data_IF_572468672428
#
_entry.id   IF_572468672428
#
_cell.length_a   1.000
_cell.length_b   1.000
_cell.length_c   1.000
_cell.angle_alpha   90.00
_cell.angle_beta   90.00
_cell.angle_gamma   90.00
#
_symmetry.space_group_name_H-M   'P 1'
#
loop_
_entity.id
_entity.type
_entity.pdbx_description
1 polymer ?
#
# COMPACT_ATOMS: atom_id res chain seq x y z
N UNK A 1 -17.93 -18.39 -20.28
CA UNK A 1 -16.96 -17.79 -19.28
C UNK A 1 -16.00 -18.62 -19.42
N UNK A 2 -14.55 -18.44 -19.94
CA UNK A 2 -13.56 -18.73 -19.72
C UNK A 2 -13.27 -18.44 -18.04
N UNK A 3 -12.98 -19.90 -17.34
CA UNK A 3 -12.19 -19.56 -16.26
C UNK A 3 -10.79 -20.07 -16.49
N UNK A 4 -9.93 -18.91 -16.12
CA UNK A 4 -8.82 -18.17 -16.30
C UNK A 4 -7.94 -19.59 -15.22
N UNK A 5 -8.41 -19.60 -14.13
CA UNK A 5 -7.49 -20.93 -13.25
C UNK A 5 -8.51 -21.43 -12.61
N UNK A 6 -8.83 -22.52 -12.56
CA UNK A 6 -9.30 -23.15 -11.28
C UNK A 6 -8.36 -23.36 -9.62
N UNK A 7 -9.43 -23.38 -8.82
CA UNK A 7 -8.62 -23.70 -7.23
C UNK A 7 -7.56 -24.29 -6.74
N UNK A 8 -6.91 -25.54 -7.47
CA UNK A 8 -6.10 -26.27 -7.87
C UNK A 8 -4.40 -25.37 -8.19
N UNK A 9 -4.33 -24.49 -8.97
CA UNK A 9 -3.66 -23.42 -9.86
C UNK A 9 -3.82 -21.87 -8.76
N UNK A 10 -4.49 -21.94 -8.13
CA UNK A 10 -4.72 -20.58 -6.99
C UNK A 10 -3.42 -21.30 -5.78
N UNK A 11 -4.10 -22.38 -5.71
CA UNK A 11 -3.18 -23.07 -4.60
C UNK A 11 -1.11 -23.33 -5.09
N UNK A 12 -1.56 -23.29 -5.97
CA UNK A 12 0.05 -23.53 -7.08
C UNK A 12 0.89 -22.17 -7.01
N UNK A 13 -0.01 -20.81 -6.99
CA UNK A 13 0.47 -19.68 -7.04
C UNK A 13 0.02 -19.07 -5.67
N UNK A 14 -0.61 -19.46 -4.52
CA UNK A 14 -0.26 -19.04 -3.15
C UNK A 14 1.04 -19.11 -2.17
N UNK A 15 1.59 -20.26 -2.83
CA UNK A 15 3.28 -20.45 -2.62
C UNK A 15 4.25 -19.02 -3.04
N UNK A 16 3.59 -18.39 -4.00
CA UNK A 16 4.53 -17.09 -4.81
C UNK A 16 3.75 -16.12 -4.13
N UNK A 17 2.35 -15.94 -3.33
CA UNK A 17 1.82 -14.74 -3.15
C UNK A 17 2.44 -14.56 -1.46
N UNK A 18 3.28 -13.74 -0.50
CA UNK A 18 3.57 -13.83 0.96
C UNK A 18 2.91 -14.01 1.85
N UNK A 19 2.92 -14.53 3.02
CA UNK A 19 1.90 -14.31 3.85
C UNK A 19 1.06 -13.64 4.32
N UNK A 20 1.06 -12.11 3.59
CA UNK A 20 0.31 -11.23 4.23
C UNK A 20 -1.12 -11.17 3.21
N UNK A 21 -0.81 -11.39 1.67
CA UNK A 21 -1.94 -11.31 0.95
C UNK A 21 -2.51 -13.02 0.99
N UNK A 22 -1.53 -14.00 1.42
CA UNK A 22 -2.72 -14.97 1.93
C UNK A 22 -3.51 -14.86 3.38
N UNK A 23 -2.79 -14.30 4.33
CA UNK A 23 -3.43 -13.52 5.86
C UNK A 23 -4.76 -12.89 5.34
N UNK A 24 -4.24 -11.78 4.22
CA UNK A 24 -5.35 -10.94 4.12
C UNK A 24 -6.50 -11.36 3.18
N UNK A 25 -5.99 -12.28 2.33
CA UNK A 25 -7.34 -12.94 2.05
C UNK A 25 -8.22 -13.84 3.04
N UNK A 26 -7.64 -14.66 3.80
CA UNK A 26 -8.43 -15.50 4.51
C UNK A 26 -8.54 -15.00 6.24
N UNK A 27 -7.59 -14.07 7.02
CA UNK A 27 -7.91 -13.04 7.52
C UNK A 27 -9.27 -12.45 7.20
N UNK A 28 -9.44 -11.81 6.46
CA UNK A 28 -10.61 -10.63 6.58
C UNK A 28 -12.16 -11.50 6.25
N UNK A 29 -12.05 -13.01 5.23
CA UNK A 29 -12.78 -13.97 4.99
C UNK A 29 -12.94 -15.00 6.82
N UNK A 30 -12.14 -14.61 7.48
CA UNK A 30 -12.48 -15.51 9.06
C UNK A 30 -13.12 -14.66 9.80
N UNK A 31 -12.96 -13.55 9.68
CA UNK A 31 -13.34 -12.29 10.48
C UNK A 31 -14.82 -12.19 10.54
N UNK A 32 -15.33 -12.10 8.99
CA UNK A 32 -16.58 -12.01 8.49
C UNK A 32 -17.66 -13.53 8.41
N UNK A 33 -16.99 -14.54 8.39
CA UNK A 33 -17.53 -15.74 8.23
C UNK A 33 -17.04 -17.00 9.19
N UNK A 34 -17.09 -16.42 10.28
CA UNK A 34 -17.28 -17.60 11.44
C UNK A 34 -18.10 -18.64 11.26
N UNK A 35 -19.17 -18.41 10.94
CA UNK A 35 -20.26 -19.53 10.15
C UNK A 35 -20.14 -19.57 8.73
N UNK A 36 -19.35 -20.88 8.60
CA UNK A 36 -20.08 -21.96 7.32
C UNK A 36 -18.34 -22.81 6.42
N UNK A 37 -18.04 -23.96 7.22
CA UNK A 37 -17.05 -25.05 6.15
C UNK A 37 -15.92 -24.07 5.04
N UNK A 38 -15.55 -23.27 5.92
CA UNK A 38 -13.90 -22.99 5.57
C UNK A 38 -13.32 -24.10 5.21
N UNK A 39 -12.43 -24.32 4.35
CA UNK A 39 -11.60 -25.66 3.81
C UNK A 39 -10.71 -25.27 4.64
N UNK A 40 -10.44 -25.83 5.79
CA UNK A 40 -9.41 -25.68 6.70
C UNK A 40 -7.94 -26.29 5.38
N UNK A 41 -7.26 -25.55 5.16
CA UNK A 41 -5.88 -25.40 4.76
C UNK A 41 -5.09 -26.52 5.50
N UNK A 42 -4.44 -27.61 5.62
CA UNK A 42 -4.05 -28.43 6.83
C UNK A 42 -2.76 -27.16 7.00
N UNK A 43 -2.25 -27.29 8.86
CA UNK A 43 -1.36 -26.69 8.88
C UNK A 43 0.02 -26.96 8.74
N UNK A 44 -0.17 -27.87 7.71
CA UNK A 44 1.47 -28.41 6.95
C UNK A 44 1.31 -27.61 5.75
N UNK A 45 0.69 -27.03 4.71
CA UNK A 45 0.87 -26.49 3.64
C UNK A 45 1.10 -24.96 4.39
N UNK A 46 0.65 -24.67 5.42
CA UNK A 46 0.98 -23.30 5.85
C UNK A 46 1.81 -22.88 6.41
N UNK A 47 2.74 -24.49 7.10
CA UNK A 47 4.03 -24.83 7.19
C UNK A 47 4.71 -24.35 6.11
N UNK A 48 4.33 -24.94 4.91
CA UNK A 48 5.57 -25.02 3.52
C UNK A 48 5.40 -23.60 2.57
N UNK A 49 4.79 -22.86 2.71
CA UNK A 49 4.66 -21.35 1.96
C UNK A 49 4.67 -20.75 2.92
N UNK A 50 4.45 -20.21 4.43
CA UNK A 50 4.89 -19.22 5.15
C UNK A 50 6.10 -19.02 5.01
N UNK A 51 6.69 -17.36 4.22
CA UNK A 51 7.82 -16.34 4.36
C UNK A 51 7.73 -15.56 5.48
N UNK A 52 8.39 -16.12 6.55
CA UNK A 52 8.87 -15.35 7.51
C UNK A 52 9.26 -13.67 6.89
N UNK A 53 8.58 -12.74 8.03
CA UNK A 53 8.52 -11.31 7.88
C UNK A 53 10.11 -10.54 7.66
N UNK A 54 10.75 -11.67 8.37
CA UNK A 54 12.45 -10.56 8.09
C UNK A 54 13.36 -11.36 6.82
N UNK A 55 12.63 -13.11 6.33
CA UNK A 55 12.94 -13.25 4.86
C UNK A 55 12.61 -12.04 3.82
N UNK A 56 11.03 -11.74 4.32
CA UNK A 56 10.33 -11.42 3.01
C UNK A 56 10.95 -9.38 3.14
N UNK A 57 11.14 -9.34 4.34
CA UNK A 57 12.22 -7.89 4.75
C UNK A 57 13.82 -7.82 3.95
N UNK A 58 14.12 -8.77 4.40
CA UNK A 58 16.20 -9.42 3.69
C UNK A 58 15.66 -9.45 2.36
N UNK A 59 14.69 -9.63 1.27
CA UNK A 59 14.66 -9.81 -0.13
C UNK A 59 14.35 -8.47 -0.61
N UNK A 60 13.38 -7.78 0.05
CA UNK A 60 13.04 -6.18 -0.25
C UNK A 60 14.64 -5.49 0.32
N UNK A 61 15.19 -5.45 1.02
CA UNK A 61 16.07 -4.29 1.65
C UNK A 61 17.19 -5.45 0.75
N UNK A 62 17.86 -6.32 0.47
CA UNK A 62 18.63 -7.15 -0.69
C UNK A 62 18.62 -5.85 -2.16
N UNK A 63 17.69 -5.84 -2.12
CA UNK A 63 17.15 -5.04 -3.48
C UNK A 63 16.65 -3.86 -3.63
N UNK A 64 17.15 -3.18 -2.38
CA UNK A 64 16.92 -2.08 -2.14
C UNK A 64 17.47 -0.91 -3.59
N UNK A 65 18.91 -1.09 -3.97
CA UNK A 65 19.09 -0.54 -5.07
C UNK A 65 18.05 -0.43 -6.49
N UNK A 66 17.87 -1.68 -6.43
CA UNK A 66 16.37 -1.58 -7.85
C UNK A 66 15.42 -1.04 -7.58
N UNK A 67 14.79 -1.03 -6.20
CA UNK A 67 13.66 -0.43 -5.97
C UNK A 67 13.56 1.14 -5.67
N UNK A 68 14.86 1.28 -5.73
CA UNK A 68 14.88 3.02 -5.05
C UNK A 68 14.07 3.67 -4.32
N UNK A 69 13.49 4.65 -4.54
CA UNK A 69 12.25 5.03 -3.89
C UNK A 69 11.05 4.42 -3.53
N UNK A 70 10.79 3.69 -4.46
CA UNK A 70 9.46 3.20 -4.28
C UNK A 70 9.60 1.83 -3.16
N UNK A 71 10.31 1.91 -2.54
CA UNK A 71 10.67 0.91 -1.07
C UNK A 71 9.89 1.88 -0.13
N UNK A 72 9.33 2.94 -0.48
CA UNK A 72 9.26 3.79 0.73
C UNK A 72 7.70 3.77 0.89
N UNK A 73 7.18 3.31 -0.13
CA UNK A 73 5.89 3.03 -0.54
C UNK A 73 5.23 1.93 -0.82
N UNK A 74 5.78 1.24 -1.61
CA UNK A 74 5.94 -0.65 -1.58
C UNK A 74 6.70 -1.37 -0.56
N UNK A 75 6.06 -2.64 -0.71
CA UNK A 75 6.69 -3.80 -0.19
C UNK A 75 7.25 -3.66 1.17
N UNK A 76 7.91 -2.54 2.27
CA UNK A 76 8.00 -2.57 3.66
C UNK A 76 7.39 -1.31 3.85
N UNK A 77 7.10 -0.75 3.36
CA UNK A 77 6.44 0.78 3.79
C UNK A 77 4.92 0.51 2.87
N UNK A 78 4.46 0.02 3.34
CA UNK A 78 3.26 -0.34 2.57
C UNK A 78 2.16 1.03 2.73
N UNK A 79 1.65 0.86 1.41
CA UNK A 79 0.47 2.48 1.29
C UNK A 79 -0.85 2.12 2.27
N UNK A 80 -0.77 1.24 3.12
CA UNK A 80 -1.92 1.14 3.92
C UNK A 80 -3.51 1.82 3.80
N UNK A 81 -4.38 1.82 3.43
CA UNK A 81 -5.33 2.89 3.44
C UNK A 81 -5.00 4.70 2.47
N UNK A 82 -4.06 3.98 1.88
CA UNK A 82 -4.30 5.36 0.40
C UNK A 82 -5.88 5.08 -0.24
N UNK A 83 -6.17 6.09 -0.89
CA UNK A 83 -7.58 5.82 -1.77
C UNK A 83 -6.79 6.48 -3.16
N UNK A 84 -7.09 5.02 -3.98
CA UNK A 84 -6.79 4.96 -5.36
C UNK A 84 -7.57 5.89 -5.89
N UNK A 85 -7.37 6.88 -6.78
CA UNK A 85 -7.90 8.21 -7.20
C UNK A 85 -8.06 7.44 -8.81
N UNK A 86 -6.97 6.87 -9.15
CA UNK A 86 -7.06 7.01 -10.65
C UNK A 86 -6.39 5.70 -10.97
N UNK A 87 -6.29 4.81 -12.03
CA UNK A 87 -5.03 3.83 -12.67
C UNK A 87 -5.48 4.05 -14.11
N UNK A 88 -4.60 4.25 -14.42
CA UNK A 88 -4.48 4.87 -16.18
C UNK A 88 -2.68 3.44 -16.54
N UNK A 89 -3.64 3.34 -17.50
CA UNK A 89 -1.84 3.19 -18.65
C UNK A 89 -2.11 3.93 -19.96
N UNK A 90 -0.73 4.63 -20.39
CA UNK A 90 -0.53 5.36 -21.50
C UNK A 90 -0.42 4.17 -22.29
N UNK A 91 -0.15 5.18 -23.45
CA UNK A 91 0.69 4.80 -24.81
C UNK A 91 1.79 4.03 -25.16
N UNK A 92 2.85 4.20 -23.76
CA UNK A 92 3.79 3.84 -24.00
C UNK A 92 4.38 2.69 -22.40
N UNK A 93 2.96 1.81 -22.46
CA UNK A 93 2.49 1.06 -21.24
C UNK A 93 2.93 1.23 -20.08
N UNK A 94 3.16 2.51 -19.69
CA UNK A 94 3.42 3.12 -18.67
C UNK A 94 2.07 2.84 -17.69
N UNK A 95 2.13 2.44 -16.82
CA UNK A 95 0.92 2.48 -15.41
C UNK A 95 1.10 3.60 -14.12
N UNK A 96 0.12 4.13 -14.26
CA UNK A 96 0.06 5.19 -13.19
C UNK A 96 -1.32 5.08 -12.10
N UNK A 97 -0.23 4.48 -11.00
CA UNK A 97 -1.47 4.64 -10.05
C UNK A 97 -1.27 5.52 -8.87
N UNK A 98 -2.61 6.80 -9.32
CA UNK A 98 -2.36 8.14 -8.47
C UNK A 98 -3.38 7.59 -7.01
N UNK A 99 -2.93 7.94 -6.04
CA UNK A 99 -2.98 7.80 -4.54
C UNK A 99 -3.27 8.72 -4.09
N UNK A 100 -4.13 8.66 -3.18
CA UNK A 100 -4.55 10.02 -2.33
C UNK A 100 -3.65 9.24 -0.92
N UNK A 101 -2.94 10.07 -0.14
CA UNK A 101 -2.51 9.60 1.18
C UNK A 101 -3.45 9.92 2.13
N UNK A 102 -3.72 9.39 2.71
CA UNK A 102 -4.90 9.59 4.03
C UNK A 102 -4.38 9.74 5.57
N UNK A 103 -3.38 9.15 5.49
CA UNK A 103 -1.91 9.22 6.49
C UNK A 103 -2.01 10.42 6.46
N UNK A 104 -0.81 11.23 5.84
CA UNK A 104 -0.74 12.29 5.77
C UNK A 104 -1.67 12.95 5.80
N UNK A 105 -3.15 12.75 5.04
CA UNK A 105 -4.79 14.09 5.01
C UNK A 105 -4.56 14.34 6.30
N UNK A 106 -5.05 13.12 7.06
CA UNK A 106 -5.46 12.73 8.33
C UNK A 106 -4.34 13.62 9.58
N UNK A 107 -2.96 13.53 9.82
CA UNK A 107 -2.18 14.18 10.40
C UNK A 107 -2.10 15.53 9.85
N UNK A 108 -2.59 15.96 8.95
CA UNK A 108 -2.79 17.43 8.44
C UNK A 108 -3.83 17.98 8.84
N UNK A 109 -5.15 17.25 8.52
CA UNK A 109 -6.19 17.75 9.44
C UNK A 109 -6.10 17.68 11.06
N UNK A 110 -5.71 17.08 11.55
CA UNK A 110 -5.33 16.48 12.99
C UNK A 110 -4.59 18.21 13.60
N UNK A 111 -3.63 18.46 12.96
CA UNK A 111 -2.81 19.57 12.88
C UNK A 111 -3.46 20.68 13.24
N UNK A 112 -4.55 20.73 11.79
CA UNK A 112 -4.67 22.18 11.68
C UNK A 112 -5.90 22.29 12.83
N UNK A 113 -6.36 21.35 13.63
CA UNK A 113 -7.85 21.12 14.33
C UNK A 113 -6.96 21.42 15.90
N UNK A 114 -5.76 20.84 16.28
CA UNK A 114 -4.73 20.90 17.38
C UNK A 114 -4.18 22.26 17.74
N UNK A 115 -3.49 22.77 16.36
CA UNK A 115 -3.09 24.29 16.75
C UNK A 115 -3.85 25.36 15.71
N UNK A 116 -5.49 25.06 15.75
CA UNK A 116 -6.46 25.82 15.58
C UNK A 116 -5.49 27.13 14.08
N UNK A 117 -4.63 26.21 13.59
CA UNK A 117 -4.64 27.00 11.99
C UNK A 117 -5.43 27.04 11.11
N UNK A 118 -5.75 28.57 10.33
CA UNK A 118 -6.85 28.75 9.63
C UNK A 118 -6.38 28.77 8.09
N UNK A 119 -6.51 27.36 7.56
CA UNK A 119 -5.82 26.96 6.37
C UNK A 119 -6.51 25.71 5.35
N UNK A 120 -6.72 26.02 4.34
CA UNK A 120 -7.37 24.85 3.44
C UNK A 120 -6.20 23.74 2.98
N UNK A 121 -6.25 22.99 3.12
CA UNK A 121 -5.68 21.80 2.71
C UNK A 121 -5.70 20.93 0.94
N UNK A 122 -5.21 21.02 0.51
CA UNK A 122 -5.16 20.43 -0.96
C UNK A 122 -4.75 18.84 -0.48
N UNK A 123 -5.57 18.11 -1.75
CA UNK A 123 -5.13 16.58 -1.54
C UNK A 123 -3.48 16.33 -1.62
N UNK A 124 -3.02 15.38 -0.38
CA UNK A 124 -2.08 15.17 -0.54
C UNK A 124 -1.89 13.92 -1.78
N UNK A 125 -1.18 13.85 -2.52
CA UNK A 125 -1.02 12.88 -3.75
C UNK A 125 -0.06 12.23 -4.06
N UNK A 126 0.27 10.91 -3.95
CA UNK A 126 1.55 10.24 -4.44
C UNK A 126 0.74 9.38 -5.87
N UNK A 127 2.09 9.15 -6.49
CA UNK A 127 1.80 8.72 -7.80
C UNK A 127 2.95 7.72 -8.02
N UNK A 128 2.30 6.25 -8.05
CA UNK A 128 3.33 5.08 -8.69
C UNK A 128 3.02 4.83 -10.02
N UNK A 129 4.23 4.40 -10.08
CA UNK A 129 4.75 4.48 -11.97
C UNK A 129 5.38 3.40 -12.32
N UNK A 130 4.54 2.56 -12.78
CA UNK A 130 5.16 0.82 -13.47
C UNK A 130 5.55 1.28 -14.64
N UNK A 131 7.05 1.58 -14.98
CA UNK A 131 7.43 1.48 -16.42
C UNK A 131 7.89 0.05 -17.13
N UNK A 132 7.42 0.25 -18.38
CA UNK A 132 7.27 -0.79 -19.28
C UNK A 132 6.68 -1.80 -19.00
N UNK A 133 5.29 -1.86 -18.86
CA UNK A 133 4.29 -2.95 -18.38
C UNK A 133 4.47 -3.77 -19.55
N UNK A 134 4.74 -5.34 -19.27
CA UNK A 134 4.59 -6.33 -19.88
C UNK A 134 3.22 -7.12 -19.55
N UNK A 135 2.79 -7.04 -18.73
CA UNK A 135 1.40 -7.24 -18.08
C UNK A 135 0.56 -6.94 -17.01
N UNK A 136 -0.38 -6.69 -17.07
CA UNK A 136 -1.52 -6.14 -16.40
C UNK A 136 -2.57 -7.14 -16.24
N UNK A 137 -3.20 -7.39 -15.07
CA UNK A 137 -4.64 -7.90 -14.66
C UNK A 137 -5.70 -7.58 -13.82
N UNK A 138 -6.38 -7.37 -13.70
CA UNK A 138 -7.74 -6.82 -12.60
C UNK A 138 -8.49 -8.28 -12.93
N UNK A 139 -8.21 -8.54 -11.76
CA UNK A 139 -8.93 -9.51 -11.11
C UNK A 139 -9.75 -9.37 -9.74
N UNK A 140 -11.29 -9.81 -9.38
CA UNK A 140 -11.57 -9.74 -8.52
C UNK A 140 -12.42 -11.23 -7.56
N UNK A 141 -12.66 -11.30 -6.41
CA UNK A 141 -13.03 -12.49 -5.92
C UNK A 141 -14.74 -12.71 -6.01
N UNK A 142 -14.63 -13.81 -6.56
CA UNK A 142 -16.77 -14.18 -6.36
C UNK A 142 -16.87 -14.17 -5.29
N UNK A 143 -18.40 -14.75 -5.13
CA UNK A 143 -18.67 -15.29 -3.92
C UNK A 143 -18.51 -16.53 -3.22
N UNK A 144 -18.14 -17.32 -4.47
CA UNK A 144 -17.71 -18.32 -3.97
C UNK A 144 -15.96 -18.57 -4.04
N UNK A 145 -15.17 -17.58 -3.81
CA UNK A 145 -13.83 -16.84 -3.55
C UNK A 145 -12.74 -17.50 -4.98
N UNK A 146 -13.46 -17.38 -6.00
CA UNK A 146 -12.88 -17.37 -7.00
C UNK A 146 -12.24 -16.26 -7.71
N UNK A 147 -10.95 -16.59 -8.13
CA UNK A 147 -10.61 -15.12 -8.67
C UNK A 147 -10.95 -15.28 -10.45
N UNK A 148 -11.83 -14.19 -10.51
CA UNK A 148 -12.05 -13.81 -11.99
C UNK A 148 -11.81 -12.80 -12.41
N UNK A 149 -11.53 -12.83 -13.49
CA UNK A 149 -10.73 -11.63 -14.61
C UNK A 149 -11.90 -10.38 -14.53
N UNK A 150 -12.00 -9.35 -14.32
CA UNK A 150 -13.01 -8.34 -14.63
C UNK A 150 -12.23 -6.93 -15.26
N UNK A 151 -13.04 -6.38 -15.74
CA UNK A 151 -12.93 -5.04 -16.39
C UNK A 151 -13.63 -3.65 -15.97
N UNK A 152 -13.29 -3.41 -14.32
CA UNK A 152 -14.17 -2.82 -13.45
C UNK A 152 -13.40 -1.69 -13.98
N UNK A 153 -13.57 -0.34 -14.08
CA UNK A 153 -12.88 0.78 -13.68
C UNK A 153 -12.54 1.01 -12.18
N UNK A 154 -11.71 1.76 -12.24
CA UNK A 154 -10.74 1.84 -11.18
C UNK A 154 -10.72 3.47 -10.47
N UNK A 155 -11.57 3.84 -9.78
CA UNK A 155 -11.86 4.48 -8.96
C UNK A 155 -12.48 4.63 -7.81
N UNK A 156 -11.51 5.46 -6.84
CA UNK A 156 -12.44 5.80 -5.50
C UNK A 156 -12.18 4.22 -4.46
N UNK A 157 -11.30 3.48 -4.90
CA UNK A 157 -11.14 2.27 -4.09
C UNK A 157 -9.72 1.98 -3.41
N UNK A 158 -10.01 1.55 -2.07
CA UNK A 158 -9.44 1.76 -0.78
C UNK A 158 -7.95 0.84 -0.83
N UNK A 159 -6.73 1.26 -1.17
CA UNK A 159 -5.54 0.37 -0.86
C UNK A 159 -5.30 -0.24 0.06
N UNK A 160 -5.75 -1.46 0.15
CA UNK A 160 -5.45 -2.09 1.08
C UNK A 160 -3.74 -2.63 1.45
N UNK A 161 -3.06 -3.49 0.44
CA UNK A 161 -1.83 -4.03 0.95
C UNK A 161 -1.38 -4.09 -1.13
N UNK A 162 0.12 -4.49 -0.59
CA UNK A 162 0.83 -4.78 -1.76
C UNK A 162 2.00 -5.66 -1.39
N UNK A 163 2.74 -6.22 -2.38
CA UNK A 163 3.55 -7.33 -2.09
C UNK A 163 4.31 -7.38 -3.47
N UNK A 164 5.72 -7.18 -4.04
CA UNK A 164 6.60 -8.01 -4.77
C UNK A 164 6.98 -9.16 -4.71
N UNK A 165 6.41 -9.72 -5.85
CA UNK A 165 6.75 -11.56 -5.92
C UNK A 165 7.68 -11.66 -6.41
N UNK A 166 8.40 -11.06 -7.44
CA UNK A 166 9.88 -11.23 -8.30
C UNK A 166 10.01 -10.20 -8.32
N UNK A 167 11.60 -9.74 -8.49
CA UNK A 167 12.77 -9.26 -8.42
C UNK A 167 14.05 -9.69 -9.23
N UNK A 168 13.97 -9.12 -10.42
CA UNK A 168 15.32 -9.67 -11.13
C UNK A 168 15.81 -8.32 -11.94
N UNK A 169 17.05 -8.38 -13.01
CA UNK A 169 17.62 -7.83 -13.85
C UNK A 169 16.69 -6.81 -14.76
N UNK A 170 15.81 -7.48 -15.21
CA UNK A 170 14.67 -7.09 -16.74
C UNK A 170 13.16 -7.05 -15.87
N UNK A 171 12.44 -7.94 -14.77
CA UNK A 171 11.54 -7.59 -14.11
C UNK A 171 10.96 -7.58 -12.62
N UNK A 172 10.38 -6.55 -12.36
CA UNK A 172 9.83 -6.86 -11.13
C UNK A 172 8.40 -7.18 -11.17
N UNK A 173 7.87 -7.86 -10.44
CA UNK A 173 6.57 -8.17 -10.22
C UNK A 173 5.74 -8.49 -9.17
N UNK A 174 4.74 -7.37 -8.89
CA UNK A 174 3.97 -7.15 -7.64
C UNK A 174 2.31 -7.31 -8.26
N UNK A 175 1.71 -7.67 -6.58
CA UNK A 175 0.58 -8.14 -6.90
C UNK A 175 -0.04 -7.06 -5.48
N UNK A 176 -0.91 -6.34 -6.02
CA UNK A 176 -1.75 -5.06 -5.16
C UNK A 176 -3.34 -5.21 -4.97
N UNK A 177 -3.51 -5.74 -3.66
CA UNK A 177 -5.17 -5.44 -2.88
C UNK A 177 -5.82 -4.01 -2.99
N UNK A 178 -7.38 -4.14 -3.47
CA UNK A 178 -7.78 -3.18 -3.62
C UNK A 178 -9.47 -3.23 -2.63
N UNK A 179 -9.90 -2.52 -1.82
CA UNK A 179 -11.27 -2.83 -1.77
C UNK A 179 -12.23 -1.47 -1.98
N UNK A 180 -13.12 -2.04 -2.58
CA UNK A 180 -13.73 -1.20 -2.89
C UNK A 180 -15.51 -1.15 -1.60
N UNK A 181 -16.14 0.35 -1.98
CA UNK A 181 -16.92 0.74 -1.42
C UNK A 181 -18.14 -0.74 -0.63
N UNK A 182 -18.15 -1.67 -1.46
CA UNK A 182 -19.13 -2.61 -1.03
C UNK A 182 -17.99 -4.23 -0.13
N UNK A 183 -16.98 -3.58 0.32
CA UNK A 183 -16.49 -4.48 1.15
C UNK A 183 -15.27 -5.62 0.00
N UNK A 184 -15.98 -5.35 -1.53
CA UNK A 184 -15.51 -6.52 -2.38
C UNK A 184 -13.56 -6.24 -2.64
N UNK A 185 -13.17 -7.24 -3.08
CA UNK A 185 -11.64 -7.52 -2.91
C UNK A 185 -11.21 -8.15 -4.33
N UNK A 186 -10.34 -6.65 -4.71
CA UNK A 186 -10.00 -7.28 -6.14
C UNK A 186 -8.29 -6.65 -5.91
N UNK A 187 -7.54 -7.36 -7.31
CA UNK A 187 -6.06 -7.75 -6.94
C UNK A 187 -5.60 -6.79 -8.47
N UNK A 188 -4.69 -6.56 -8.24
CA UNK A 188 -3.60 -6.14 -9.68
C UNK A 188 -2.21 -6.87 -9.24
N UNK A 189 -2.16 -7.90 -10.29
CA UNK A 189 -0.69 -8.49 -10.76
C UNK A 189 -0.21 -7.22 -12.19
N UNK A 190 0.67 -6.84 -11.90
CA UNK A 190 1.57 -5.55 -12.45
C UNK A 190 3.10 -6.56 -12.44
N UNK A 191 3.51 -6.75 -14.26
CA UNK A 191 4.90 -7.09 -14.67
C UNK A 191 5.34 -5.87 -15.03
N UNK A 192 6.07 -5.32 -14.39
CA UNK A 192 6.91 -4.28 -15.32
C UNK A 192 8.62 -4.17 -15.28
N UNK A 193 9.22 -3.38 -15.90
CA UNK A 193 10.45 -3.19 -15.35
C UNK A 193 11.18 -2.55 -14.22
N UNK A 194 10.25 -1.40 -14.13
CA UNK A 194 11.01 0.08 -13.53
C UNK A 194 9.58 0.12 -12.60
N UNK A 195 9.52 0.79 -11.22
CA UNK A 195 8.97 1.47 -10.14
C UNK A 195 9.17 2.53 -9.70
N UNK A 196 8.67 3.57 -10.00
CA UNK A 196 9.06 4.71 -10.45
C UNK A 196 7.80 5.57 -9.49
N UNK A 197 8.03 6.42 -8.26
CA UNK A 197 7.21 7.56 -7.23
C UNK A 197 7.49 8.87 -7.59
N UNK A 198 6.62 9.23 -7.74
CA UNK A 198 6.24 10.99 -7.79
C UNK A 198 5.54 11.73 -6.20
N UNK A 199 6.21 11.91 -5.17
CA UNK A 199 5.96 12.21 -4.07
C UNK A 199 5.16 13.43 -3.39
N UNK A 200 4.26 14.11 -4.49
CA UNK A 200 3.30 15.38 -4.34
C UNK A 200 2.76 16.22 -3.38
N UNK A 201 2.93 14.70 -2.17
CA UNK A 201 1.99 15.54 -1.07
C UNK A 201 2.93 15.86 -0.01
N UNK A 202 4.17 15.76 -0.58
CA UNK A 202 5.34 16.36 0.38
C UNK A 202 5.36 18.22 -0.53
N UNK A 203 5.44 18.48 -1.02
CA UNK A 203 5.67 20.16 -1.73
C UNK A 203 4.12 20.38 -1.36
N UNK A 204 3.17 19.56 -1.69
CA UNK A 204 2.03 20.32 -1.19
C UNK A 204 1.96 20.67 0.44
N UNK A 205 2.45 19.46 1.33
CA UNK A 205 2.61 19.73 2.79
C UNK A 205 3.63 21.06 2.92
N UNK A 206 4.63 21.01 2.13
CA UNK A 206 5.46 22.26 2.47
C UNK A 206 4.87 23.61 1.66
N UNK A 207 4.40 23.63 1.00
CA UNK A 207 3.79 24.81 0.64
C UNK A 207 2.45 24.91 1.31
N UNK A 208 2.02 24.46 1.88
CA UNK A 208 0.63 24.42 2.85
C UNK A 208 1.39 24.62 4.52
N UNK A 209 2.15 24.45 4.98
CA UNK A 209 3.02 24.40 6.10
C UNK A 209 4.48 24.98 6.21
N UNK A 210 4.42 25.86 5.08
CA UNK A 210 5.70 27.09 5.16
C UNK A 210 5.37 27.91 6.00
N UNK A 211 6.57 28.19 6.65
CA UNK A 211 6.90 29.08 7.35
C UNK A 211 6.30 29.52 8.76
N UNK A 212 5.74 28.15 9.11
CA UNK A 212 5.34 27.84 10.77
C UNK A 212 6.16 26.47 10.91
N UNK A 213 6.55 26.10 12.21
CA UNK A 213 7.90 24.95 12.85
C UNK A 213 7.07 23.54 12.36
N UNK A 214 5.89 23.71 11.71
CA UNK A 214 5.16 22.54 11.07
C UNK A 214 6.08 21.78 9.86
N UNK A 215 6.85 22.64 8.58
CA UNK A 215 7.29 22.15 7.67
C UNK A 215 8.17 21.05 7.79
N UNK A 216 9.09 20.44 8.49
CA UNK A 216 9.77 18.96 8.71
C UNK A 216 8.77 17.85 8.94
N UNK A 217 7.65 18.25 9.80
CA UNK A 217 6.83 17.36 10.29
C UNK A 217 6.66 16.64 9.52
N UNK A 218 6.47 16.37 7.96
CA UNK A 218 6.48 15.78 6.81
C UNK A 218 7.31 14.81 7.00
N UNK A 219 8.39 14.97 7.05
CA UNK A 219 9.54 14.45 6.78
C UNK A 219 10.17 13.34 7.99
N UNK A 220 9.31 14.11 9.68
CA UNK A 220 9.40 13.21 10.22
C UNK A 220 7.97 12.10 10.38
N UNK A 221 7.72 12.52 10.45
CA UNK A 221 6.30 11.45 9.72
C UNK A 221 6.47 9.94 9.18
N UNK A 222 6.88 10.52 7.83
CA UNK A 222 7.52 9.65 6.91
C UNK A 222 8.67 8.79 7.57
N UNK A 223 9.75 9.08 7.82
CA UNK A 223 10.60 8.34 8.99
C UNK A 223 9.68 7.39 10.15
N UNK A 224 8.85 7.80 10.82
CA UNK A 224 8.65 7.57 12.09
C UNK A 224 7.19 6.16 11.20
N UNK A 225 6.49 6.37 9.78
CA UNK A 225 5.93 5.35 9.16
C UNK A 225 7.04 4.18 8.81
N UNK A 226 8.07 4.66 8.23
CA UNK A 226 8.91 3.34 7.37
C UNK A 226 9.50 2.24 9.00
N UNK A 227 9.27 2.90 10.17
CA UNK A 227 9.28 1.89 11.16
C UNK A 227 9.06 1.42 11.87
N UNK A 228 7.71 1.48 11.90
CA UNK A 228 6.17 1.45 12.43
C UNK A 228 5.14 1.41 11.44
N UNK A 229 4.33 0.09 11.08
CA UNK A 229 2.73 0.06 11.37
C UNK A 229 2.23 0.97 11.69
N UNK A 230 1.73 2.08 11.06
CA UNK A 230 0.26 2.90 12.27
C UNK A 230 -0.66 2.76 11.37
N UNK A 231 -1.81 2.13 12.33
CA UNK A 231 -3.16 3.24 12.15
C UNK A 231 -3.12 4.35 12.03
N UNK A 232 -3.22 5.21 11.22
CA UNK A 232 -3.42 6.10 11.43
C UNK A 232 -4.89 6.84 11.97
N UNK A 233 -4.87 6.92 13.36
CA UNK A 233 -6.31 7.65 13.29
C UNK A 233 -5.53 9.30 15.04
N UNK A 234 -6.75 9.85 15.00
CA UNK A 234 -6.59 11.31 15.53
C UNK A 234 -5.48 11.26 16.88
N UNK A 235 -5.70 10.23 17.51
CA UNK A 235 -4.80 9.96 19.31
C UNK A 235 -3.14 9.41 18.90
N UNK A 236 -3.28 8.59 17.85
CA UNK A 236 -1.74 8.63 17.35
C UNK A 236 -1.32 9.60 16.49
N UNK A 237 -2.37 10.48 15.77
CA UNK A 237 -1.61 11.63 15.28
C UNK A 237 -0.84 12.82 15.94
N UNK A 238 -2.16 12.69 17.11
CA UNK A 238 -2.00 13.72 17.92
C UNK A 238 -0.13 13.34 19.04
N UNK A 239 -0.16 12.44 18.96
CA UNK A 239 1.24 11.78 19.43
C UNK A 239 2.31 12.46 18.86
N UNK A 240 2.01 11.62 17.66
CA UNK A 240 3.40 12.07 16.50
C UNK A 240 3.84 13.57 16.17
N UNK A 241 2.66 14.54 16.67
CA UNK A 241 2.74 15.57 16.39
C UNK A 241 3.20 16.51 17.84
N UNK A 242 3.09 15.72 18.87
CA UNK A 242 3.63 16.41 20.22
C UNK A 242 5.07 15.66 20.33
N UNK A 243 5.56 14.55 20.12
CA UNK A 243 6.57 14.07 19.63
C UNK A 243 7.60 14.56 18.96
N UNK A 244 6.86 15.39 17.91
CA UNK A 244 8.17 16.22 16.75
C UNK A 244 8.31 17.92 17.67
N UNK A 245 7.01 18.01 18.25
CA UNK A 245 7.45 19.22 19.10
C UNK A 245 8.44 18.87 20.21
N UNK A 246 8.54 18.01 20.82
CA UNK A 246 9.42 17.65 21.77
C UNK A 246 10.67 17.70 21.41
N UNK A 247 10.80 16.94 19.93
CA UNK A 247 12.17 17.05 19.16
C UNK A 247 12.30 18.37 18.40
N UNK A 248 11.96 19.24 18.04
CA UNK A 248 12.14 20.59 17.74
C UNK A 248 12.68 21.61 19.57
N UNK A 249 11.94 21.59 20.04
CA UNK A 249 12.08 21.84 21.48
C UNK A 249 13.90 21.64 21.82
N UNK A 250 13.61 20.57 21.79
CA UNK A 250 15.60 19.56 21.94
C UNK A 250 16.72 20.40 21.12
N UNK A 251 15.91 20.71 20.08
CA UNK A 251 17.18 21.15 19.00
C UNK A 251 17.55 22.03 19.34
N UNK A 252 16.65 23.18 19.17
CA UNK A 252 17.02 24.72 19.95
C UNK A 252 17.10 25.25 21.31
N UNK A 253 17.41 24.55 22.31
CA UNK A 253 18.55 24.34 23.08
C UNK A 253 20.50 23.64 22.86
N UNK A 254 20.01 23.54 21.74
CA UNK A 254 21.56 23.07 21.54
C UNK A 254 22.38 23.94 20.75
#
# INVERSE_FOLDING_TARGET
MEYCYSNKKLYELAPLLSPSIYETIFYNQYEIRADKNAIILDDKVFDDVYIDEKIYRNFILSNSNRLGKSLNYLGLNQMHGGIINNIEIDNNNKLTLTLLDTGVDKLAKTLIETKAINLDIKPFIVKIIFEDVYYYSNHTIDEEEFIIKNDDNIIEKTYIQDQITLINDNEIEIVISIQDKEEKLSYYIIKCKNISVIDEARDTWLSTFYGNDFAMLYDYFINTRKTNKLVMNRNVCISIIAKYEEFISQLDIS
#
